data_IF_105686143206
#
_entry.id   IF_105686143206
#
_cell.length_a   1.000
_cell.length_b   1.000
_cell.length_c   1.000
_cell.angle_alpha   90.00
_cell.angle_beta   90.00
_cell.angle_gamma   90.00
#
_symmetry.space_group_name_H-M   'P 1'
#
loop_
_entity.id
_entity.type
_entity.pdbx_description
1 polymer ?
#
# COMPACT_ATOMS: atom_id res chain seq x y z
N UNK A 1 4.62 126.59 30.75
CA UNK A 1 4.09 125.28 29.43
C UNK A 1 4.99 124.20 29.22
N UNK A 2 5.99 124.31 30.21
CA UNK A 2 6.69 122.86 29.80
C UNK A 2 7.04 121.86 30.63
N UNK A 3 6.00 122.02 31.70
CA UNK A 3 5.52 121.14 33.09
C UNK A 3 4.33 120.02 32.77
N UNK A 4 3.52 120.80 31.94
CA UNK A 4 2.81 120.24 31.51
C UNK A 4 2.72 119.02 30.21
N UNK A 5 3.74 119.45 29.04
CA UNK A 5 4.26 118.50 28.37
C UNK A 5 5.13 117.65 27.97
N UNK A 6 5.65 117.66 29.87
CA UNK A 6 6.70 116.63 29.97
C UNK A 6 5.58 115.94 30.95
N UNK A 7 4.68 116.08 31.54
CA UNK A 7 3.50 114.77 32.38
C UNK A 7 3.12 114.37 31.59
N UNK A 8 2.28 114.81 30.25
CA UNK A 8 2.03 114.58 29.20
C UNK A 8 2.49 113.00 28.55
N UNK A 9 3.51 113.17 28.47
CA UNK A 9 4.68 112.88 27.58
C UNK A 9 5.18 111.53 29.22
N UNK A 10 5.42 111.86 30.02
CA UNK A 10 5.45 110.27 30.62
C UNK A 10 4.15 109.89 31.40
N UNK A 11 3.02 110.58 31.69
CA UNK A 11 1.75 109.86 31.07
C UNK A 11 1.93 108.61 29.98
N UNK A 12 1.74 108.81 29.02
CA UNK A 12 1.80 108.26 27.73
C UNK A 12 3.19 107.38 27.80
N UNK A 13 4.49 107.18 28.08
CA UNK A 13 5.32 106.41 28.35
C UNK A 13 5.04 105.47 29.51
N UNK A 14 4.28 105.41 30.35
CA UNK A 14 3.15 105.10 31.44
C UNK A 14 2.51 104.30 30.78
N UNK A 15 1.70 104.64 30.13
CA UNK A 15 0.63 104.09 29.32
C UNK A 15 1.30 103.01 28.12
N UNK A 16 2.04 103.25 27.73
CA UNK A 16 3.13 102.46 26.64
C UNK A 16 3.34 101.12 27.60
N UNK A 17 4.30 101.59 28.51
CA UNK A 17 4.91 100.61 28.97
C UNK A 17 3.99 99.84 29.87
N UNK A 18 2.83 99.93 30.25
CA UNK A 18 1.52 99.11 30.98
C UNK A 18 1.17 98.45 29.93
N UNK A 19 0.92 98.88 28.45
CA UNK A 19 0.64 98.12 27.87
C UNK A 19 1.63 96.49 27.14
N UNK A 20 2.23 97.13 27.42
CA UNK A 20 3.90 96.28 26.90
C UNK A 20 3.84 95.39 27.74
N UNK A 21 3.83 95.62 29.30
CA UNK A 21 3.84 95.33 30.39
C UNK A 21 2.64 93.80 30.18
N UNK A 22 1.32 94.31 29.51
CA UNK A 22 0.10 93.55 29.66
C UNK A 22 0.44 92.66 28.52
N UNK A 23 1.16 92.66 27.55
CA UNK A 23 1.03 91.72 26.24
C UNK A 23 1.89 91.01 26.71
N UNK A 24 3.14 91.64 27.49
CA UNK A 24 4.18 90.47 27.89
C UNK A 24 3.73 89.38 28.66
N UNK A 25 2.71 90.03 29.94
CA UNK A 25 1.88 88.74 30.71
C UNK A 25 1.45 87.88 30.23
N UNK A 26 0.23 88.87 28.82
CA UNK A 26 -0.74 87.50 28.15
C UNK A 26 0.43 86.91 27.17
N UNK A 27 1.37 87.02 26.93
CA UNK A 27 2.45 86.01 26.37
C UNK A 27 3.16 84.97 26.86
N UNK A 28 3.10 85.44 28.49
CA UNK A 28 3.70 84.43 28.91
C UNK A 28 2.54 83.46 29.84
N UNK A 29 1.50 84.10 29.79
CA UNK A 29 0.56 83.07 30.52
C UNK A 29 0.11 82.19 28.80
N UNK A 30 -0.03 82.53 27.82
CA UNK A 30 0.25 81.35 26.30
C UNK A 30 0.96 80.92 26.73
N UNK A 31 2.39 80.98 26.97
CA UNK A 31 3.10 80.18 26.72
C UNK A 31 3.39 79.02 27.96
N UNK A 32 3.08 79.30 29.18
CA UNK A 32 2.50 78.58 30.31
C UNK A 32 1.51 77.81 29.65
N UNK A 33 0.66 78.10 29.32
CA UNK A 33 -0.39 77.31 28.67
C UNK A 33 -0.52 76.32 27.89
N UNK A 34 0.98 76.54 26.60
CA UNK A 34 1.14 76.13 25.81
C UNK A 34 2.26 74.66 26.46
N UNK A 35 2.80 75.26 27.21
CA UNK A 35 4.06 74.37 27.79
C UNK A 35 2.62 73.46 28.94
N UNK A 36 2.31 73.44 29.31
CA UNK A 36 1.44 72.82 30.66
C UNK A 36 0.58 71.47 29.40
N UNK A 37 0.06 71.93 28.23
CA UNK A 37 -0.22 71.00 26.91
C UNK A 37 0.69 69.91 27.06
N UNK A 38 1.79 70.65 26.42
CA UNK A 38 3.22 69.85 25.85
C UNK A 38 3.92 68.94 26.67
N UNK A 39 3.65 69.11 28.22
CA UNK A 39 4.00 68.48 29.08
C UNK A 39 3.06 67.19 29.97
N UNK A 40 1.72 67.60 29.26
CA UNK A 40 0.69 66.72 29.48
C UNK A 40 0.15 65.76 27.98
N UNK A 41 0.55 66.30 26.88
CA UNK A 41 0.75 65.46 25.92
C UNK A 41 1.94 64.22 26.11
N UNK A 42 2.87 64.99 26.63
CA UNK A 42 3.97 63.47 26.63
C UNK A 42 4.20 62.81 27.81
N UNK A 43 3.66 63.10 28.54
CA UNK A 43 2.70 62.57 29.92
C UNK A 43 2.19 61.20 29.22
N UNK A 44 0.84 61.58 28.61
CA UNK A 44 0.34 60.96 27.93
C UNK A 44 0.77 59.70 26.52
N UNK A 45 1.65 60.23 25.93
CA UNK A 45 2.54 59.34 24.88
C UNK A 45 3.28 58.57 25.56
N UNK A 46 4.20 59.05 26.95
CA UNK A 46 5.21 57.95 27.91
C UNK A 46 4.31 56.92 28.64
N UNK A 47 3.03 57.38 28.98
CA UNK A 47 2.04 56.17 29.13
C UNK A 47 1.41 54.88 28.04
N UNK A 48 1.26 55.81 26.98
CA UNK A 48 0.82 54.75 25.64
C UNK A 48 2.30 54.18 24.89
N UNK A 49 3.38 54.39 25.39
CA UNK A 49 4.05 53.68 24.73
C UNK A 49 4.74 52.78 25.81
N UNK A 50 4.23 53.21 27.26
CA UNK A 50 5.14 52.00 28.19
C UNK A 50 3.57 50.57 28.00
N UNK A 51 2.35 51.07 28.00
CA UNK A 51 1.23 50.04 27.77
C UNK A 51 1.68 49.37 26.27
N UNK A 52 2.41 49.92 25.29
CA UNK A 52 2.73 49.27 24.13
C UNK A 52 3.53 48.46 24.39
N UNK A 53 4.68 48.28 25.06
CA UNK A 53 5.46 47.64 25.60
C UNK A 53 5.40 46.65 26.20
N UNK A 54 4.76 47.02 27.36
CA UNK A 54 3.99 45.64 28.33
C UNK A 54 3.27 44.45 27.14
N UNK A 55 2.24 45.13 26.36
CA UNK A 55 1.47 44.47 25.17
C UNK A 55 2.65 43.89 24.21
N UNK A 56 3.58 44.09 23.79
CA UNK A 56 4.26 43.54 23.37
C UNK A 56 5.09 42.35 23.81
N UNK A 57 5.85 42.58 25.02
CA UNK A 57 6.18 41.28 26.16
C UNK A 57 5.47 40.21 26.58
N UNK A 58 3.68 40.47 26.74
CA UNK A 58 3.06 39.85 26.72
C UNK A 58 2.59 38.72 25.77
N UNK A 59 2.76 39.39 24.33
CA UNK A 59 2.41 38.60 23.00
C UNK A 59 3.93 38.06 22.93
N UNK A 60 5.10 38.60 23.04
CA UNK A 60 6.27 37.53 22.93
C UNK A 60 6.10 36.52 24.01
N UNK A 61 5.86 36.74 24.82
CA UNK A 61 5.74 35.19 25.79
C UNK A 61 4.39 34.03 25.06
N UNK A 62 3.60 34.87 24.91
CA UNK A 62 2.35 33.64 24.05
C UNK A 62 2.79 33.01 22.76
N UNK A 63 3.84 33.90 22.21
CA UNK A 63 4.42 33.27 21.29
C UNK A 63 5.23 32.12 21.13
N UNK A 64 6.12 32.31 22.29
CA UNK A 64 7.11 31.56 22.60
C UNK A 64 6.52 30.08 23.21
N UNK A 65 5.24 30.33 24.18
CA UNK A 65 4.75 29.35 24.59
C UNK A 65 3.78 28.26 23.47
N UNK A 66 3.23 29.55 22.55
CA UNK A 66 2.93 28.59 20.60
C UNK A 66 3.50 27.71 20.45
N UNK A 67 5.49 28.50 20.02
CA UNK A 67 5.98 27.80 19.71
C UNK A 67 6.69 26.09 20.25
N UNK A 68 6.32 26.17 21.61
CA UNK A 68 7.17 24.94 22.66
C UNK A 68 5.72 24.45 21.75
N UNK A 69 4.71 24.76 22.44
CA UNK A 69 3.66 23.07 22.02
C UNK A 69 3.25 22.68 20.86
N UNK A 70 3.79 23.46 19.54
CA UNK A 70 3.84 23.21 18.34
C UNK A 70 5.25 22.37 18.11
N UNK A 71 6.23 22.92 18.77
CA UNK A 71 7.87 21.81 18.52
C UNK A 71 7.53 20.30 19.53
N UNK A 72 6.74 20.17 20.49
CA UNK A 72 6.60 19.24 21.41
C UNK A 72 5.19 17.77 20.13
N UNK A 73 4.14 18.93 19.88
CA UNK A 73 3.27 17.84 18.89
C UNK A 73 4.10 17.63 17.07
N UNK A 74 5.03 18.42 16.93
CA UNK A 74 5.32 18.10 15.91
C UNK A 74 6.55 16.67 15.89
N UNK A 75 7.44 17.11 17.42
CA UNK A 75 8.46 16.16 17.60
C UNK A 75 7.51 14.49 18.57
N UNK A 76 6.41 14.73 18.78
CA UNK A 76 5.16 13.30 19.34
C UNK A 76 4.68 13.35 17.53
N UNK A 77 4.80 13.76 16.90
CA UNK A 77 4.15 13.31 15.41
C UNK A 77 5.47 12.81 14.89
N UNK A 78 6.39 13.23 14.69
CA UNK A 78 7.58 12.48 13.64
C UNK A 78 7.68 10.88 14.47
N UNK A 79 7.65 10.73 16.04
CA UNK A 79 7.79 9.56 16.70
C UNK A 79 6.67 8.34 16.40
N UNK A 80 5.19 9.16 16.30
CA UNK A 80 4.17 7.98 16.11
C UNK A 80 4.46 7.84 14.21
N UNK A 81 4.72 8.91 13.35
CA UNK A 81 5.10 8.62 12.11
C UNK A 81 6.24 7.40 11.87
N UNK A 82 7.27 7.51 12.83
CA UNK A 82 8.07 6.59 12.78
C UNK A 82 7.51 5.17 13.34
N UNK A 83 6.73 4.77 14.47
CA UNK A 83 5.89 3.84 14.83
C UNK A 83 5.42 2.91 13.78
N UNK A 84 4.43 4.18 13.03
CA UNK A 84 3.36 3.54 12.05
C UNK A 84 4.07 2.72 10.65
N UNK A 85 5.19 3.34 10.73
CA UNK A 85 6.32 2.73 9.12
C UNK A 85 7.05 1.45 9.94
N UNK A 86 7.60 1.11 11.18
CA UNK A 86 7.87 0.29 11.77
C UNK A 86 6.60 -0.89 11.66
N UNK A 87 5.60 -0.43 12.28
CA UNK A 87 4.40 -1.70 12.22
C UNK A 87 4.29 -1.99 10.77
N UNK A 88 4.28 -1.07 9.79
CA UNK A 88 3.84 -1.52 8.60
C UNK A 88 5.23 -2.25 7.87
N UNK A 89 5.88 -1.98 8.17
CA UNK A 89 7.44 -3.02 8.14
C UNK A 89 7.35 -4.57 8.36
N UNK A 90 7.10 -4.07 9.91
CA UNK A 90 6.80 -5.66 10.33
C UNK A 90 5.46 -6.53 9.94
N UNK A 91 4.37 -6.28 9.62
CA UNK A 91 3.24 -6.63 8.61
C UNK A 91 3.78 -7.14 7.42
N UNK A 92 4.21 -6.38 6.68
CA UNK A 92 4.88 -6.71 5.21
C UNK A 92 5.82 -8.02 5.53
N UNK A 93 6.86 -7.82 6.72
CA UNK A 93 7.48 -9.48 6.68
C UNK A 93 6.47 -10.20 7.45
N UNK A 94 6.00 -10.23 8.08
CA UNK A 94 5.07 -11.29 8.29
C UNK A 94 4.07 -12.27 7.21
N UNK A 95 3.52 -10.70 6.18
CA UNK A 95 2.89 -11.15 5.19
C UNK A 95 3.66 -12.21 4.30
N UNK A 96 4.74 -11.63 4.11
CA UNK A 96 5.62 -11.69 3.00
C UNK A 96 6.13 -13.41 3.97
N UNK A 97 6.29 -13.87 4.64
CA UNK A 97 6.91 -15.04 5.73
C UNK A 97 6.27 -16.06 5.64
N UNK A 98 4.36 -15.41 5.56
CA UNK A 98 3.13 -16.36 5.21
C UNK A 98 2.98 -16.61 3.49
N UNK A 99 3.33 -15.45 2.93
CA UNK A 99 3.31 -16.19 0.97
C UNK A 99 4.54 -17.38 0.99
N UNK A 100 5.84 -17.14 1.56
CA UNK A 100 6.74 -18.33 1.52
C UNK A 100 6.52 -19.28 2.06
N UNK A 101 5.51 -19.20 2.71
CA UNK A 101 5.49 -20.72 2.98
C UNK A 101 4.03 -21.30 2.60
N UNK A 102 3.70 -20.60 1.55
CA UNK A 102 2.37 -21.35 0.73
C UNK A 102 3.59 -21.35 -0.67
N UNK A 103 2.62 -22.29 -1.07
CA UNK A 103 3.11 -23.10 -2.96
C UNK A 103 2.35 -21.77 -3.76
N UNK A 104 2.54 -21.05 -4.91
CA UNK A 104 2.25 -20.25 -6.07
C UNK A 104 0.49 -21.31 -6.24
N UNK A 105 -0.78 -20.55 -6.24
CA UNK A 105 -1.56 -21.40 -6.46
C UNK A 105 -1.77 -21.95 -7.72
N UNK A 106 -1.28 -21.17 -8.93
CA UNK A 106 -1.06 -21.48 -10.43
C UNK A 106 -0.77 -22.82 -10.47
N UNK A 107 0.33 -23.53 -9.72
CA UNK A 107 0.98 -24.49 -9.73
C UNK A 107 -0.24 -25.44 -9.52
N UNK A 108 -1.17 -25.73 -8.64
CA UNK A 108 -2.48 -26.33 -8.35
C UNK A 108 -3.31 -26.56 -9.50
N UNK A 109 -3.79 -27.97 -9.83
CA UNK A 109 -4.48 -27.80 -10.72
C UNK A 109 -5.84 -27.48 -10.27
N UNK A 110 -6.95 -27.38 -11.25
CA UNK A 110 -8.15 -25.89 -11.01
C UNK A 110 -8.95 -27.17 -10.39
N UNK A 111 -9.65 -26.70 -9.63
CA UNK A 111 -10.29 -27.58 -8.68
C UNK A 111 -11.70 -27.30 -9.51
N UNK A 112 -12.60 -28.22 -8.96
CA UNK A 112 -14.28 -27.99 -9.27
C UNK A 112 -14.88 -27.01 -7.84
N UNK A 113 -14.94 -25.77 -8.73
CA UNK A 113 -15.65 -24.86 -6.94
C UNK A 113 -17.42 -25.18 -6.94
N UNK A 114 -17.78 -26.57 -7.78
CA UNK A 114 -18.56 -26.80 -7.25
C UNK A 114 -19.35 -27.20 -6.14
N UNK A 115 -18.28 -27.81 -5.24
CA UNK A 115 -18.25 -28.87 -4.23
C UNK A 115 -18.98 -28.09 -2.73
N UNK A 116 -19.49 -26.80 -2.91
CA UNK A 116 -20.20 -25.87 -1.76
C UNK A 116 -21.56 -25.61 -1.76
N UNK A 117 -22.04 -25.81 -3.30
CA UNK A 117 -23.07 -25.31 -3.63
C UNK A 117 -24.37 -26.24 -3.70
N UNK A 118 -25.10 -26.27 -2.51
CA UNK A 118 -25.84 -27.26 -2.64
C UNK A 118 -26.97 -26.63 -3.16
N UNK A 119 -27.45 -25.51 -3.42
CA UNK A 119 -28.64 -24.66 -4.47
C UNK A 119 -28.93 -25.14 -5.85
N UNK A 120 -27.80 -25.82 -6.18
CA UNK A 120 -28.15 -25.95 -8.03
C UNK A 120 -29.20 -26.60 -8.14
N UNK A 121 -30.70 -26.04 -9.05
CA UNK A 121 -31.60 -26.50 -9.54
C UNK A 121 -32.05 -27.78 -10.26
N UNK A 122 -30.88 -28.20 -11.27
CA UNK A 122 -30.78 -29.27 -12.05
C UNK A 122 -29.60 -30.71 -11.78
N UNK A 123 -28.70 -30.57 -10.68
CA UNK A 123 -27.74 -31.07 -10.46
C UNK A 123 -26.88 -31.44 -11.56
N UNK A 124 -26.80 -30.51 -12.66
CA UNK A 124 -25.60 -30.70 -13.68
C UNK A 124 -24.13 -30.46 -12.74
N UNK A 125 -23.20 -31.19 -13.24
CA UNK A 125 -21.96 -30.79 -12.64
C UNK A 125 -21.15 -30.68 -14.37
N UNK A 126 -20.08 -29.72 -14.59
CA UNK A 126 -19.48 -29.82 -16.06
C UNK A 126 -18.73 -28.71 -15.85
N UNK A 127 -17.67 -29.09 -16.61
CA UNK A 127 -16.63 -28.02 -16.79
C UNK A 127 -16.30 -27.88 -18.13
N UNK A 128 -16.43 -26.76 -18.83
CA UNK A 128 -15.42 -26.68 -19.97
C UNK A 128 -14.30 -26.76 -19.84
N UNK A 129 -12.86 -27.43 -21.05
CA UNK A 129 -11.82 -27.53 -20.48
C UNK A 129 -11.28 -26.60 -21.32
N UNK A 130 -9.91 -26.00 -21.13
CA UNK A 130 -9.13 -24.85 -21.89
C UNK A 130 -8.80 -26.50 -22.81
N UNK A 131 -9.06 -24.95 -24.38
CA UNK A 131 -8.91 -25.30 -25.34
C UNK A 131 -7.94 -24.62 -26.31
N UNK A 132 -6.62 -24.37 -26.76
CA UNK A 132 -5.90 -24.16 -27.43
C UNK A 132 -5.78 -24.14 -28.69
N UNK A 133 -6.95 -23.90 -29.82
CA UNK A 133 -6.99 -24.33 -31.01
C UNK A 133 -5.62 -23.80 -31.52
N UNK A 134 -4.82 -23.23 -31.45
CA UNK A 134 -3.93 -22.63 -32.17
C UNK A 134 -2.23 -23.43 -32.06
N UNK A 135 -2.39 -24.29 -31.65
CA UNK A 135 -1.47 -25.07 -30.52
C UNK A 135 -1.86 -26.59 -31.35
N UNK A 136 -1.02 -27.17 -32.46
CA UNK A 136 -1.15 -28.69 -32.54
C UNK A 136 -0.24 -29.64 -31.38
N UNK A 137 -0.87 -29.80 -30.61
CA UNK A 137 -0.23 -30.70 -29.43
C UNK A 137 0.36 -32.13 -29.76
N UNK A 138 1.50 -32.27 -29.52
CA UNK A 138 1.90 -33.55 -29.73
C UNK A 138 1.19 -34.56 -29.20
N UNK A 139 1.05 -36.01 -29.63
CA UNK A 139 0.86 -37.13 -28.86
C UNK A 139 1.49 -38.18 -28.83
N UNK A 140 2.04 -37.99 -27.45
CA UNK A 140 3.49 -38.47 -27.08
C UNK A 140 3.26 -39.93 -26.97
N UNK A 141 2.35 -40.46 -26.95
CA UNK A 141 2.41 -41.73 -26.86
C UNK A 141 2.33 -42.69 -28.05
N UNK A 142 2.09 -42.04 -29.48
CA UNK A 142 2.46 -42.51 -30.52
C UNK A 142 3.84 -42.66 -30.68
N UNK A 143 4.65 -42.04 -29.98
CA UNK A 143 6.49 -42.86 -29.74
C UNK A 143 6.88 -43.37 -29.39
N UNK A 144 5.93 -43.41 -27.93
CA UNK A 144 6.46 -44.15 -26.99
C UNK A 144 6.62 -45.58 -27.09
N UNK A 145 8.01 -46.06 -26.65
CA UNK A 145 7.73 -47.68 -26.01
C UNK A 145 8.32 -48.27 -24.83
N UNK A 146 8.21 -49.50 -24.39
CA UNK A 146 8.04 -49.72 -22.77
C UNK A 146 9.89 -49.61 -22.75
N UNK A 147 10.18 -49.47 -21.56
CA UNK A 147 11.41 -49.70 -20.78
C UNK A 147 12.36 -50.98 -21.58
N UNK A 148 11.54 -52.11 -21.37
CA UNK A 148 11.93 -53.64 -21.47
C UNK A 148 12.08 -53.01 -23.24
N UNK A 149 11.25 -52.86 -24.06
CA UNK A 149 11.68 -52.62 -25.29
C UNK A 149 12.62 -51.97 -25.92
N UNK A 150 13.68 -51.16 -25.36
CA UNK A 150 14.49 -50.05 -25.37
C UNK A 150 15.71 -50.48 -24.43
N UNK A 151 15.43 -51.28 -23.33
CA UNK A 151 16.25 -51.80 -23.08
C UNK A 151 16.80 -53.19 -22.84
N UNK A 152 18.17 -53.87 -23.91
CA UNK A 152 18.24 -54.99 -23.91
C UNK A 152 18.60 -56.38 -23.03
N UNK A 153 19.45 -55.43 -21.38
CA UNK A 153 19.65 -55.28 -20.81
C UNK A 153 18.41 -55.79 -19.47
N UNK A 154 17.39 -55.28 -19.58
CA UNK A 154 15.93 -55.41 -18.77
C UNK A 154 15.18 -56.33 -19.58
N UNK A 155 15.18 -56.30 -20.90
CA UNK A 155 14.72 -57.44 -21.57
C UNK A 155 14.71 -59.05 -21.59
N UNK A 156 16.54 -58.97 -21.10
CA UNK A 156 17.25 -60.21 -21.30
C UNK A 156 17.20 -60.68 -19.33
N UNK A 157 17.06 -60.11 -18.10
CA UNK A 157 16.85 -60.23 -17.08
C UNK A 157 15.28 -60.55 -17.35
N UNK A 158 14.59 -59.81 -17.71
CA UNK A 158 12.87 -60.40 -17.76
C UNK A 158 12.51 -61.93 -17.73
N UNK A 159 13.63 -62.44 -19.03
CA UNK A 159 13.55 -63.47 -19.87
C UNK A 159 13.54 -64.45 -18.91
N UNK A 160 15.10 -64.21 -17.94
CA UNK A 160 15.64 -65.46 -17.34
C UNK A 160 14.99 -65.41 -15.73
N UNK A 161 14.55 -64.15 -15.48
CA UNK A 161 13.75 -64.62 -13.97
C UNK A 161 12.03 -65.11 -14.68
N UNK A 162 11.92 -65.18 -15.50
CA UNK A 162 10.49 -65.88 -15.87
C UNK A 162 10.60 -67.27 -16.60
N UNK A 163 12.14 -66.97 -16.85
CA UNK A 163 12.19 -69.03 -17.18
C UNK A 163 12.93 -69.48 -15.61
N UNK A 164 13.10 -68.83 -14.55
CA UNK A 164 13.57 -69.78 -13.03
C UNK A 164 12.24 -69.93 -12.28
N UNK A 165 11.07 -69.02 -12.53
CA UNK A 165 10.02 -68.77 -12.12
C UNK A 165 9.13 -70.07 -12.61
N UNK A 166 9.09 -70.20 -14.09
CA UNK A 166 8.26 -70.92 -14.29
C UNK A 166 8.93 -72.35 -13.78
N UNK A 167 9.40 -73.06 -13.46
CA UNK A 167 9.32 -74.45 -12.81
C UNK A 167 8.84 -74.83 -11.21
N UNK A 168 8.37 -73.55 -10.77
CA UNK A 168 8.03 -73.27 -9.72
C UNK A 168 6.32 -72.57 -9.30
N UNK A 169 6.05 -72.29 -11.14
CA UNK A 169 4.07 -71.83 -10.95
C UNK A 169 3.18 -72.94 -10.76
N UNK A 170 2.47 -72.75 -10.06
CA UNK A 170 1.22 -73.38 -10.01
C UNK A 170 -0.06 -72.84 -11.01
N UNK A 171 -0.20 -73.69 -11.70
CA UNK A 171 -0.89 -73.76 -12.83
C UNK A 171 -2.68 -73.25 -12.14
N UNK A 172 -2.67 -74.13 -11.30
CA UNK A 172 -4.40 -74.01 -10.84
C UNK A 172 -4.24 -72.38 -9.73
N UNK A 173 -3.28 -71.67 -9.17
CA UNK A 173 -3.16 -70.41 -9.09
C UNK A 173 -3.04 -69.61 -9.62
N UNK A 174 -3.28 -69.67 -11.06
CA UNK A 174 -3.53 -68.35 -11.98
C UNK A 174 -4.60 -67.14 -11.66
N UNK A 175 -4.63 -66.06 -11.85
CA UNK A 175 -5.35 -65.24 -12.00
C UNK A 175 -5.79 -64.85 -12.99
N UNK A 176 -7.50 -64.26 -13.15
CA UNK A 176 -7.89 -63.87 -14.61
C UNK A 176 -6.86 -62.81 -15.43
N UNK A 177 -6.12 -62.32 -14.17
CA UNK A 177 -5.40 -60.86 -14.89
C UNK A 177 -4.02 -61.54 -15.55
N UNK A 178 -3.65 -62.89 -14.97
CA UNK A 178 -2.23 -63.77 -15.05
C UNK A 178 -2.43 -64.12 -16.57
N UNK A 179 -4.03 -64.74 -16.91
CA UNK A 179 -4.00 -65.32 -18.37
C UNK A 179 -4.44 -64.38 -19.16
N UNK A 180 -4.97 -62.98 -18.91
CA UNK A 180 -4.96 -62.01 -19.81
C UNK A 180 -3.65 -60.88 -20.07
N UNK A 181 -2.77 -61.47 -19.06
CA UNK A 181 -1.19 -60.93 -19.45
C UNK A 181 -0.19 -61.50 -20.17
N UNK A 182 -0.37 -62.96 -19.94
CA UNK A 182 0.09 -63.99 -20.42
C UNK A 182 -0.48 -63.75 -21.88
N UNK A 183 -1.82 -63.79 -22.61
CA UNK A 183 -2.05 -63.59 -23.74
C UNK A 183 -1.71 -62.65 -24.57
N UNK A 184 -1.63 -60.99 -23.93
CA UNK A 184 -1.23 -60.00 -23.78
C UNK A 184 0.50 -60.21 -24.82
N UNK A 185 1.18 -60.95 -24.18
CA UNK A 185 2.71 -60.97 -24.41
C UNK A 185 2.85 -61.80 -25.36
N UNK A 186 2.01 -62.75 -25.43
CA UNK A 186 2.00 -63.81 -26.30
C UNK A 186 1.51 -63.55 -28.10
N UNK A 187 0.49 -62.78 -27.90
CA UNK A 187 0.13 -61.73 -28.85
C UNK A 187 1.28 -60.53 -29.28
N UNK A 188 2.08 -60.09 -28.79
CA UNK A 188 3.35 -59.31 -29.08
C UNK A 188 2.63 -57.64 -28.40
N UNK A 189 1.56 -57.92 -27.58
CA UNK A 189 0.49 -56.51 -27.08
C UNK A 189 1.55 -55.51 -26.25
N UNK A 190 1.98 -54.34 -26.05
CA UNK A 190 2.41 -53.97 -25.00
C UNK A 190 1.27 -52.27 -24.49
N UNK A 191 1.70 -51.75 -23.54
CA UNK A 191 0.89 -50.99 -23.21
C UNK A 191 1.06 -49.35 -24.64
N UNK A 192 1.72 -49.30 -25.06
CA UNK A 192 1.63 -48.24 -25.96
C UNK A 192 1.59 -48.87 -27.50
N UNK A 193 1.75 -49.92 -27.89
CA UNK A 193 0.81 -50.27 -29.19
C UNK A 193 -0.53 -51.07 -28.36
N UNK A 194 -0.88 -50.88 -27.64
CA UNK A 194 -2.30 -51.32 -27.24
C UNK A 194 -2.97 -50.20 -27.70
N UNK A 195 -2.40 -48.33 -26.53
CA UNK A 195 -2.85 -47.44 -26.73
C UNK A 195 -3.31 -47.23 -28.15
N UNK A 196 -2.33 -46.85 -29.11
CA UNK A 196 -2.04 -46.48 -30.03
C UNK A 196 -3.35 -47.06 -30.63
N UNK A 197 -3.31 -48.76 -31.37
CA UNK A 197 -4.75 -49.54 -31.30
C UNK A 197 -5.95 -49.08 -31.31
N UNK A 198 -6.41 -48.83 -29.56
CA UNK A 198 -7.52 -48.41 -29.78
C UNK A 198 -7.37 -46.62 -30.58
N UNK A 199 -6.71 -45.94 -30.02
CA UNK A 199 -7.30 -44.75 -30.57
C UNK A 199 -6.88 -44.42 -31.98
N UNK A 200 -6.89 -45.96 -32.82
CA UNK A 200 -6.89 -45.52 -34.61
C UNK A 200 -8.48 -44.96 -34.75
N UNK A 201 -8.61 -44.05 -36.21
CA UNK A 201 -9.80 -43.67 -36.64
C UNK A 201 -10.28 -42.34 -36.00
N UNK A 202 -11.63 -42.04 -36.18
CA UNK A 202 -11.69 -40.64 -35.94
C UNK A 202 -12.44 -41.05 -35.00
N UNK A 203 -12.78 -39.94 -34.03
CA UNK A 203 -13.76 -39.73 -32.59
C UNK A 203 -14.91 -40.20 -33.03
N UNK A 204 -15.75 -40.25 -34.21
CA UNK A 204 -16.84 -40.72 -33.81
C UNK A 204 -16.66 -42.53 -34.24
N UNK A 205 -16.10 -42.61 -34.89
CA UNK A 205 -15.67 -44.20 -34.79
C UNK A 205 -15.24 -45.04 -33.73
N UNK A 206 -14.66 -44.32 -33.40
CA UNK A 206 -14.37 -44.69 -31.29
C UNK A 206 -15.33 -44.80 -30.52
N UNK A 207 -16.06 -43.59 -30.77
CA UNK A 207 -17.84 -43.32 -29.94
C UNK A 207 -18.47 -44.81 -30.69
N UNK A 208 -18.96 -44.27 -31.76
CA UNK A 208 -19.53 -45.27 -32.40
C UNK A 208 -19.08 -47.02 -31.96
N UNK A 209 -18.42 -47.43 -31.75
CA UNK A 209 -17.73 -48.98 -31.48
C UNK A 209 -17.93 -48.64 -30.15
N UNK A 210 -17.67 -47.69 -29.31
CA UNK A 210 -18.43 -48.06 -27.89
C UNK A 210 -20.25 -48.45 -27.46
N UNK A 211 -20.19 -47.49 -28.39
CA UNK A 211 -22.23 -47.83 -28.14
C UNK A 211 -22.36 -49.34 -28.96
N UNK A 212 -21.82 -49.72 -29.63
CA UNK A 212 -22.19 -51.02 -29.65
C UNK A 212 -21.37 -52.19 -28.63
N UNK A 213 -20.90 -51.99 -27.78
CA UNK A 213 -19.87 -52.91 -27.23
C UNK A 213 -20.79 -53.57 -25.71
#
# INVERSE_FOLDING_TARGET
MEAQDSIRRLEEQLRQVQKSKAELEEKQNELEEMLKKLENDKAMEAEEKARLAEAIMVKQKEVQRIQEEVNQKDEETRKLQEEVEEARRRQEEAAAALLEATTPQHLNIQEDESEENDDMVNGEYGAELSCDDSINLPKPEEDRSTQVSKEKHLQDQLKELSKELASSKDETKLTKNDLLHQENVRQGRDKYKTLREIRKGNTKRRVDQFENM
#
